data_IF_117107727734
#
_entry.id   IF_117107727734
#
_cell.length_a   1.000
_cell.length_b   1.000
_cell.length_c   1.000
_cell.angle_alpha   90.00
_cell.angle_beta   90.00
_cell.angle_gamma   90.00
#
_symmetry.space_group_name_H-M   'P 1'
#
loop_
_entity.id
_entity.type
_entity.pdbx_description
1 polymer ?
#
# COMPACT_ATOMS: atom_id res chain seq x y z
N UNK A 1 -8.76 -28.57 -12.45
CA UNK A 1 -8.76 -27.06 -11.82
C UNK A 1 -8.99 -26.32 -12.94
N UNK A 2 -9.93 -25.42 -13.27
CA UNK A 2 -10.03 -24.53 -14.24
C UNK A 2 -9.12 -23.12 -14.19
N UNK A 3 -8.40 -22.90 -15.52
CA UNK A 3 -7.87 -21.45 -15.46
C UNK A 3 -7.81 -20.80 -14.55
N UNK A 4 -9.36 -20.14 -14.14
CA UNK A 4 -9.35 -19.41 -13.24
C UNK A 4 -8.47 -19.69 -11.80
N UNK A 5 -9.41 -20.71 -11.22
CA UNK A 5 -8.64 -21.22 -10.13
C UNK A 5 -7.62 -21.41 -9.88
N UNK A 6 -6.90 -21.79 -10.81
CA UNK A 6 -5.33 -21.64 -11.02
C UNK A 6 -5.03 -20.23 -10.88
N UNK A 7 -4.79 -19.44 -11.00
CA UNK A 7 -4.64 -18.12 -11.43
C UNK A 7 -4.75 -17.39 -10.12
N UNK A 8 -6.36 -17.59 -9.27
CA UNK A 8 -6.98 -17.31 -8.64
C UNK A 8 -5.72 -17.53 -7.50
N UNK A 9 -5.29 -19.21 -7.20
CA UNK A 9 -4.39 -20.06 -5.89
C UNK A 9 -3.27 -19.30 -6.14
N UNK A 10 -2.86 -18.92 -7.41
CA UNK A 10 -1.22 -18.13 -7.57
C UNK A 10 -1.15 -16.58 -6.77
N UNK A 11 -2.05 -15.69 -7.43
CA UNK A 11 -2.75 -14.57 -6.67
C UNK A 11 -2.76 -15.32 -5.14
N UNK A 12 -3.72 -15.68 -4.61
CA UNK A 12 -3.69 -15.76 -3.35
C UNK A 12 -1.70 -16.57 -2.59
N UNK A 13 -1.46 -17.16 -3.65
CA UNK A 13 -0.07 -17.71 -3.18
C UNK A 13 0.93 -16.81 -2.78
N UNK A 14 1.15 -16.22 -4.06
CA UNK A 14 2.01 -14.58 -3.79
C UNK A 14 0.97 -13.64 -2.65
N UNK A 15 0.39 -13.29 -2.42
CA UNK A 15 -0.25 -12.82 -1.29
C UNK A 15 -0.18 -12.81 -0.19
N UNK A 16 -0.24 -14.20 -0.05
CA UNK A 16 0.51 -15.15 1.13
C UNK A 16 1.74 -15.42 1.80
N UNK A 17 2.49 -14.99 0.74
CA UNK A 17 4.27 -15.51 0.57
C UNK A 17 4.67 -13.90 1.06
N UNK A 18 4.15 -12.26 1.10
CA UNK A 18 4.61 -11.66 1.52
C UNK A 18 3.52 -11.42 2.61
N UNK A 19 2.96 -11.68 3.32
CA UNK A 19 1.98 -12.18 4.44
C UNK A 19 2.87 -11.32 5.76
N UNK A 20 2.45 -10.80 6.70
CA UNK A 20 2.96 -10.49 7.56
C UNK A 20 3.47 -11.60 8.75
N UNK A 21 2.42 -12.79 8.43
CA UNK A 21 2.66 -13.93 9.34
C UNK A 21 3.74 -15.09 8.50
N UNK A 22 3.72 -14.66 7.42
CA UNK A 22 4.98 -15.42 6.33
C UNK A 22 6.37 -14.52 6.87
N UNK A 23 6.77 -13.81 6.89
CA UNK A 23 7.64 -13.01 6.71
C UNK A 23 8.17 -12.16 8.19
N UNK A 24 7.60 -11.31 9.07
CA UNK A 24 7.57 -10.88 10.07
C UNK A 24 8.75 -11.68 11.15
N UNK A 25 7.89 -12.91 11.19
CA UNK A 25 8.71 -13.96 12.30
C UNK A 25 10.10 -13.59 12.59
N UNK A 26 10.85 -14.05 11.28
CA UNK A 26 12.06 -14.00 11.08
C UNK A 26 12.79 -13.15 12.10
N UNK A 27 12.29 -11.97 11.66
CA UNK A 27 13.11 -10.66 11.94
C UNK A 27 12.69 -10.01 13.14
N UNK A 28 11.71 -10.39 14.10
CA UNK A 28 11.54 -9.65 15.35
C UNK A 28 12.95 -10.55 16.35
N UNK A 29 12.78 -9.56 17.35
CA UNK A 29 13.68 -9.53 18.32
C UNK A 29 13.63 -10.44 19.03
N UNK A 30 14.68 -11.22 19.35
CA UNK A 30 14.55 -12.34 20.66
C UNK A 30 14.73 -12.12 22.04
N UNK A 31 14.02 -12.95 22.77
CA UNK A 31 14.16 -12.55 24.53
C UNK A 31 13.40 -11.34 24.85
N UNK A 32 13.43 -11.11 25.90
CA UNK A 32 12.72 -9.50 26.65
C UNK A 32 13.19 -8.22 26.68
N UNK A 33 12.89 -7.53 26.60
CA UNK A 33 13.66 -5.98 27.04
C UNK A 33 14.02 -5.91 28.18
N UNK A 34 14.70 -5.30 28.88
CA UNK A 34 14.81 -5.04 30.68
C UNK A 34 13.89 -4.01 31.17
N UNK A 35 13.24 -3.41 30.28
CA UNK A 35 11.91 -2.58 30.53
C UNK A 35 10.23 -3.43 29.44
N UNK A 36 10.20 -2.89 29.16
CA UNK A 36 8.83 -2.94 28.03
C UNK A 36 9.05 -3.07 26.88
N UNK A 37 8.26 -3.84 25.91
CA UNK A 37 8.16 -3.59 24.34
C UNK A 37 6.63 -2.64 24.25
N UNK A 38 7.43 -1.62 23.68
CA UNK A 38 6.24 -1.07 22.95
C UNK A 38 5.65 -1.09 21.74
N UNK A 39 4.75 -1.69 20.97
CA UNK A 39 4.52 -1.66 19.99
C UNK A 39 3.59 -0.52 19.33
N UNK A 40 4.17 0.11 17.96
CA UNK A 40 3.64 1.28 17.74
C UNK A 40 3.37 1.23 15.89
N UNK A 41 2.58 1.34 15.16
CA UNK A 41 2.18 0.89 13.92
C UNK A 41 1.24 1.57 13.61
N UNK A 42 1.37 1.67 11.99
CA UNK A 42 0.21 2.41 10.64
C UNK A 42 0.41 1.85 9.87
N UNK A 43 -0.82 1.39 8.88
CA UNK A 43 -1.16 1.19 7.61
C UNK A 43 -2.17 -0.14 7.59
N UNK A 44 -2.47 -0.70 5.93
CA UNK A 44 -3.49 -1.75 6.08
C UNK A 44 -3.30 -3.05 6.73
N UNK A 45 -1.96 -3.44 6.82
CA UNK A 45 -1.36 -4.12 7.39
C UNK A 45 -0.75 -4.47 9.03
N UNK A 46 -0.82 -2.78 9.60
CA UNK A 46 -0.57 -2.77 11.15
C UNK A 46 -1.49 -3.78 11.99
N UNK A 47 -2.37 -4.04 11.74
CA UNK A 47 -3.25 -4.77 12.90
C UNK A 47 -2.80 -6.76 12.92
N UNK A 48 -2.52 -6.92 11.95
CA UNK A 48 -1.93 -8.24 11.21
C UNK A 48 -0.56 -8.31 12.02
N UNK A 49 0.56 -7.31 11.75
CA UNK A 49 1.69 -7.11 11.85
C UNK A 49 1.85 -7.65 13.54
N UNK A 50 0.96 -6.55 14.33
CA UNK A 50 1.09 -6.64 15.29
C UNK A 50 0.50 -7.86 16.61
N UNK A 51 -0.55 -8.67 15.60
CA UNK A 51 -0.90 -9.59 15.92
C UNK A 51 0.18 -10.90 15.89
N UNK A 52 1.30 -10.57 15.15
CA UNK A 52 2.13 -11.64 14.95
C UNK A 52 3.25 -11.48 15.76
N UNK A 53 3.70 -10.10 15.90
CA UNK A 53 4.22 -9.35 16.95
C UNK A 53 3.76 -9.60 18.37
N UNK A 54 2.76 -9.55 18.90
CA UNK A 54 2.10 -10.00 20.20
C UNK A 54 2.48 -11.58 20.56
N UNK A 55 1.97 -12.38 19.72
CA UNK A 55 2.17 -13.44 19.96
C UNK A 55 3.53 -14.31 20.00
N UNK A 56 4.65 -13.59 19.59
CA UNK A 56 5.99 -13.72 19.27
C UNK A 56 7.02 -12.98 20.33
N UNK A 57 6.53 -12.00 20.71
CA UNK A 57 7.19 -11.01 21.62
C UNK A 57 6.90 -11.14 23.20
N UNK A 58 8.06 -11.63 24.05
CA UNK A 58 8.39 -12.01 25.46
C UNK A 58 8.61 -10.91 26.45
N UNK A 59 8.33 -11.39 27.11
CA UNK A 59 7.70 -10.12 28.69
C UNK A 59 6.69 -9.04 28.48
N UNK A 60 6.53 -8.16 29.14
CA UNK A 60 5.78 -6.85 28.84
C UNK A 60 5.55 -6.12 27.76
N UNK A 61 4.65 -6.50 26.76
CA UNK A 61 4.26 -5.91 26.01
C UNK A 61 2.95 -4.93 25.91
N UNK A 62 3.27 -3.42 25.55
CA UNK A 62 1.90 -2.47 25.41
C UNK A 62 2.09 -2.05 23.95
N UNK A 63 1.02 -1.42 23.62
CA UNK A 63 1.25 -0.96 22.23
C UNK A 63 -0.18 -0.07 21.79
N UNK A 64 -0.04 0.69 20.77
CA UNK A 64 -1.10 1.07 19.71
C UNK A 64 -1.11 0.97 18.11
N UNK A 65 -2.10 0.30 17.73
CA UNK A 65 -1.32 0.36 15.85
C UNK A 65 -2.82 0.82 15.28
N UNK A 66 -2.86 1.85 14.06
CA UNK A 66 -4.31 1.97 13.37
C UNK A 66 -3.80 1.96 11.78
N UNK A 67 -5.22 0.73 11.85
CA UNK A 67 -5.53 0.29 10.49
C UNK A 67 -6.64 0.88 9.83
N UNK A 68 -7.38 0.95 8.69
CA UNK A 68 -8.11 1.30 7.73
C UNK A 68 -9.36 0.31 8.43
N UNK A 69 -10.29 0.50 8.34
CA UNK A 69 -11.86 -0.36 8.73
C UNK A 69 -11.87 -1.29 7.74
N UNK A 70 -12.29 -2.33 8.75
CA UNK A 70 -12.46 -3.64 7.99
C UNK A 70 -10.99 -4.39 7.81
N UNK A 71 -9.64 -3.94 8.47
CA UNK A 71 -8.51 -4.12 8.44
C UNK A 71 -8.16 -4.71 9.49
N UNK A 72 -8.95 -4.51 10.71
CA UNK A 72 -8.54 -4.96 12.16
C UNK A 72 -8.16 -6.41 12.19
N UNK A 73 -8.19 -7.31 13.63
CA UNK A 73 -8.00 -8.54 14.02
C UNK A 73 -9.23 -8.93 14.50
N UNK A 74 -9.38 -10.41 14.34
CA UNK A 74 -11.04 -10.63 14.54
C UNK A 74 -10.64 -11.04 16.74
N UNK A 75 -9.62 -10.88 16.63
CA UNK A 75 -9.17 -11.00 18.21
C UNK A 75 -9.02 -9.93 18.74
N UNK A 76 -9.23 -9.59 20.03
CA UNK A 76 -8.09 -8.92 20.74
C UNK A 76 -6.85 -9.06 21.09
N UNK A 77 -6.11 -8.04 21.10
CA UNK A 77 -5.07 -7.93 21.43
C UNK A 77 -4.65 -7.56 22.88
N UNK A 78 -4.05 -8.39 23.36
CA UNK A 78 -3.42 -8.11 25.29
C UNK A 78 -2.69 -6.87 25.23
N UNK A 79 -3.44 -5.98 26.05
CA UNK A 79 -2.44 -4.43 26.18
C UNK A 79 -1.34 -3.85 24.53
N UNK A 80 -2.45 -4.31 23.31
CA UNK A 80 -1.76 -3.84 22.24
C UNK A 80 -3.62 -3.19 21.75
N UNK A 81 -3.41 -1.43 21.59
CA UNK A 81 -4.88 -1.26 21.27
C UNK A 81 -4.55 -1.36 19.46
N UNK A 82 -5.63 -2.05 18.72
CA UNK A 82 -6.33 -1.45 17.82
C UNK A 82 -6.82 -0.58 17.04
N UNK A 83 -6.95 0.60 16.57
CA UNK A 83 -7.66 1.38 16.40
C UNK A 83 -8.44 1.18 14.78
N UNK A 84 -9.26 1.26 14.11
CA UNK A 84 -9.47 1.41 12.68
C UNK A 84 -10.07 2.98 12.37
N UNK A 85 -9.03 3.16 11.42
CA UNK A 85 -9.54 4.78 10.73
C UNK A 85 -9.79 4.86 9.12
N UNK A 86 -10.48 5.89 8.68
CA UNK A 86 -10.60 5.95 7.12
C UNK A 86 -9.35 6.13 6.38
N UNK A 87 -9.48 5.60 5.16
CA UNK A 87 -8.42 5.74 4.29
C UNK A 87 -8.97 5.89 3.29
N UNK A 88 -8.85 6.61 1.75
CA UNK A 88 -7.85 7.31 1.88
C UNK A 88 -7.69 8.66 2.01
N UNK A 89 -8.84 9.36 2.87
CA UNK A 89 -9.16 10.87 3.85
C UNK A 89 -8.66 10.50 5.18
N UNK A 90 -8.02 11.16 6.11
CA UNK A 90 -7.96 11.26 7.60
C UNK A 90 -9.02 11.54 7.98
N UNK A 91 -9.34 11.12 9.47
CA UNK A 91 -10.53 11.42 10.27
C UNK A 91 -10.40 11.28 11.67
N UNK A 92 -11.11 11.64 12.54
CA UNK A 92 -10.99 11.86 13.66
C UNK A 92 -10.44 10.50 14.75
N UNK A 93 -10.47 9.41 14.46
CA UNK A 93 -10.17 7.71 14.85
C UNK A 93 -8.60 8.24 14.23
N UNK A 94 -8.24 8.38 12.91
CA UNK A 94 -6.66 8.68 12.96
C UNK A 94 -5.60 9.73 13.84
N UNK A 95 -6.18 10.82 14.04
CA UNK A 95 -6.19 11.74 15.12
C UNK A 95 -5.92 10.98 16.46
N UNK A 96 -6.97 10.62 17.00
CA UNK A 96 -6.89 9.48 18.27
C UNK A 96 -6.17 8.72 18.69
N UNK A 97 -5.56 7.94 17.17
CA UNK A 97 -4.55 6.98 17.42
C UNK A 97 -3.52 7.46 17.27
N UNK A 98 -3.37 8.34 16.57
CA UNK A 98 -1.66 9.42 16.25
C UNK A 98 -1.45 9.78 17.64
N UNK A 99 -2.16 10.75 18.38
CA UNK A 99 -2.35 11.00 20.61
C UNK A 99 -1.97 9.97 21.28
N UNK A 100 -2.63 8.24 20.73
CA UNK A 100 -2.05 7.36 21.73
C UNK A 100 -0.66 7.12 21.68
N UNK A 101 -0.24 7.11 19.99
CA UNK A 101 0.49 6.47 19.66
C UNK A 101 2.21 7.30 19.85
N UNK A 102 2.14 8.89 19.96
CA UNK A 102 2.59 10.37 20.55
C UNK A 102 2.88 9.96 21.81
N UNK A 103 2.15 9.53 22.47
CA UNK A 103 2.08 9.60 23.90
C UNK A 103 2.98 8.22 24.54
N UNK A 104 2.48 7.36 24.04
CA UNK A 104 3.73 5.82 24.12
C UNK A 104 4.65 6.05 23.55
N UNK A 105 5.12 6.70 22.83
CA UNK A 105 6.07 6.84 22.15
C UNK A 105 7.22 8.04 23.19
N UNK A 106 6.52 9.04 24.00
CA UNK A 106 6.97 9.58 24.67
C UNK A 106 7.47 9.05 26.23
N UNK A 107 6.86 8.05 26.37
CA UNK A 107 6.84 7.46 27.98
C UNK A 107 8.05 6.65 27.98
N UNK A 108 8.59 6.27 26.12
CA UNK A 108 9.61 5.10 26.04
C UNK A 108 10.92 5.55 27.20
N UNK A 109 11.21 4.96 27.63
CA UNK A 109 12.88 4.47 28.53
C UNK A 109 13.88 4.30 27.80
N UNK A 110 14.67 4.38 28.68
CA UNK A 110 16.64 3.48 28.19
C UNK A 110 16.14 1.77 28.49
N UNK A 111 15.51 1.07 28.98
CA UNK A 111 15.15 -0.19 29.27
C UNK A 111 13.88 -1.13 28.36
N UNK A 112 13.84 0.49 27.68
CA UNK A 112 12.33 -0.05 27.04
C UNK A 112 12.57 -0.70 25.61
N UNK A 113 12.05 -1.26 24.45
CA UNK A 113 12.01 -1.44 23.48
C UNK A 113 11.51 -1.14 22.34
N UNK A 114 11.30 -0.24 21.25
CA UNK A 114 10.04 0.02 20.68
C UNK A 114 10.27 -0.39 19.60
N UNK A 115 8.93 -0.91 19.07
CA UNK A 115 8.87 -1.46 17.38
C UNK A 115 7.47 -0.65 16.45
N UNK A 116 8.62 -0.38 15.39
CA UNK A 116 7.70 -0.02 14.53
C UNK A 116 6.77 -0.21 13.52
N UNK A 117 5.72 -0.99 13.35
CA UNK A 117 4.95 -1.83 12.81
C UNK A 117 4.25 -0.87 11.11
N UNK A 118 5.01 -0.47 10.23
CA UNK A 118 4.39 0.39 9.15
C UNK A 118 4.02 -0.50 8.09
N UNK A 119 3.09 -0.34 7.22
CA UNK A 119 3.23 -0.66 5.89
C UNK A 119 2.13 0.51 5.25
N UNK A 120 1.53 0.11 3.76
CA UNK A 120 1.04 1.27 3.25
C UNK A 120 -0.68 1.68 3.48
N UNK A 121 -0.62 3.09 3.25
CA UNK A 121 -1.89 3.39 3.59
C UNK A 121 -2.01 4.49 4.69
N UNK A 122 -0.45 3.81 5.44
CA UNK A 122 -0.37 4.11 7.21
C UNK A 122 0.01 6.28 6.86
N UNK A 123 -0.07 6.68 5.81
CA UNK A 123 0.12 8.39 5.71
C UNK A 123 -1.23 9.20 6.27
N UNK A 124 -2.17 8.11 5.71
CA UNK A 124 -3.56 8.69 6.25
C UNK A 124 -4.43 8.50 7.06
N UNK A 125 -4.08 6.96 7.80
CA UNK A 125 -4.46 6.75 8.75
C UNK A 125 -3.69 6.92 10.28
N UNK A 126 -2.04 7.47 10.41
CA UNK A 126 -1.66 8.02 11.30
C UNK A 126 -1.98 9.39 10.81
N UNK A 127 -2.54 9.96 11.02
CA UNK A 127 -2.80 11.75 11.04
C UNK A 127 -2.49 12.51 12.01
N UNK A 128 -1.33 13.24 12.42
CA UNK A 128 -0.93 14.13 13.46
C UNK A 128 -0.72 15.77 13.13
N UNK A 129 -1.75 16.68 12.32
CA UNK A 129 -1.18 17.67 12.28
C UNK A 129 -0.08 18.77 13.36
N UNK A 130 1.13 19.31 12.62
CA UNK A 130 2.14 20.16 13.86
C UNK A 130 1.49 20.96 14.01
N UNK A 131 1.83 21.68 15.70
CA UNK A 131 1.08 22.28 16.41
C UNK A 131 0.77 23.58 15.82
N UNK A 132 -0.52 23.91 16.08
CA UNK A 132 -0.90 24.98 15.62
C UNK A 132 -1.88 24.96 14.34
N UNK A 133 -2.00 23.58 13.70
CA UNK A 133 -2.93 23.59 12.35
C UNK A 133 -3.36 22.24 12.88
N UNK A 134 -5.13 22.37 12.39
CA UNK A 134 -6.37 21.42 12.41
C UNK A 134 -6.02 20.36 11.81
N UNK A 135 -6.89 19.59 11.95
CA UNK A 135 -7.21 18.13 10.55
C UNK A 135 -7.53 18.96 9.31
N UNK A 136 -8.33 20.17 9.55
CA UNK A 136 -9.21 20.51 8.09
C UNK A 136 -7.87 21.35 7.19
N UNK A 137 -7.35 22.25 7.78
CA UNK A 137 -6.03 22.73 7.58
C UNK A 137 -5.12 21.79 6.84
N UNK A 138 -4.85 20.70 6.70
CA UNK A 138 -4.11 19.95 6.41
C UNK A 138 -4.76 19.21 5.33
N UNK A 139 -6.27 18.48 5.55
CA UNK A 139 -6.61 18.30 4.72
C UNK A 139 -6.69 18.91 3.16
N UNK A 140 -7.72 20.04 3.54
CA UNK A 140 -7.03 21.82 2.20
C UNK A 140 -5.94 21.73 1.82
N UNK A 141 -4.89 21.52 2.59
CA UNK A 141 -3.58 22.17 1.86
C UNK A 141 -3.48 21.00 0.79
N UNK A 142 -3.89 19.42 1.49
CA UNK A 142 -3.39 18.45 0.84
C UNK A 142 -4.53 18.41 -1.08
N UNK A 143 -5.44 18.47 -0.27
CA UNK A 143 -6.15 18.24 -1.45
C UNK A 143 -6.06 19.42 -2.69
N UNK A 144 -5.85 20.50 -2.12
CA UNK A 144 -5.55 21.62 -3.15
C UNK A 144 -3.96 20.86 -4.00
N UNK A 145 -3.17 21.15 -3.29
CA UNK A 145 -1.78 20.14 -4.06
C UNK A 145 -1.84 18.88 -5.33
N UNK A 146 -3.17 18.31 -4.58
CA UNK A 146 -3.41 16.54 -5.66
C UNK A 146 -4.22 17.70 -6.73
N UNK A 147 -5.08 18.34 -6.55
CA UNK A 147 -6.01 19.26 -7.72
C UNK A 147 -5.12 20.23 -8.50
N UNK A 148 -4.08 20.60 -7.83
CA UNK A 148 -3.18 21.76 -8.79
C UNK A 148 -1.80 20.59 -10.26
N UNK A 149 -2.10 19.07 -9.73
CA UNK A 149 -1.22 18.27 -10.58
C UNK A 149 0.81 18.20 -9.74
N UNK A 150 0.64 18.50 -8.29
CA UNK A 150 1.80 18.43 -8.21
C UNK A 150 2.21 17.19 -7.53
N UNK A 151 3.26 16.59 -8.32
CA UNK A 151 4.15 15.55 -8.18
C UNK A 151 3.95 14.86 -6.35
N UNK A 152 3.84 13.89 -6.23
CA UNK A 152 3.58 13.49 -4.99
C UNK A 152 4.68 13.38 -4.29
N UNK A 153 5.98 12.89 -4.86
CA UNK A 153 7.03 13.58 -3.83
C UNK A 153 7.42 14.87 -3.32
N UNK A 154 6.65 16.12 -4.27
CA UNK A 154 6.16 17.39 -3.68
C UNK A 154 5.03 17.43 -2.74
N UNK A 155 4.06 16.56 -3.26
CA UNK A 155 2.75 16.80 -1.95
C UNK A 155 3.60 15.94 -0.54
N UNK A 156 4.48 15.05 -0.55
CA UNK A 156 5.06 14.22 0.70
C UNK A 156 5.59 15.24 1.24
N UNK A 157 6.61 15.92 0.52
CA UNK A 157 7.17 16.96 1.62
C UNK A 157 6.48 17.88 2.40
N UNK A 158 5.53 18.46 1.55
CA UNK A 158 4.70 19.19 2.18
C UNK A 158 3.91 18.62 3.32
N UNK A 159 3.41 17.21 3.34
CA UNK A 159 2.77 16.79 3.85
C UNK A 159 3.64 15.96 5.39
N UNK A 160 4.87 15.94 5.33
CA UNK A 160 5.93 15.63 6.48
C UNK A 160 5.94 16.93 6.95
N UNK A 161 5.79 18.28 6.60
CA UNK A 161 5.92 19.30 7.36
C UNK A 161 4.74 19.62 7.82
N UNK A 162 3.74 19.34 7.48
CA UNK A 162 2.10 19.54 8.51
C UNK A 162 1.98 18.52 9.26
N UNK A 163 3.48 17.64 9.61
CA UNK A 163 3.25 16.00 11.02
C UNK A 163 3.59 16.20 11.77
N UNK A 164 3.46 15.95 13.13
CA UNK A 164 4.30 15.75 14.32
C UNK A 164 4.72 14.18 14.49
N UNK A 165 4.26 13.42 13.39
CA UNK A 165 5.14 11.80 13.28
C UNK A 165 5.64 11.42 12.08
N UNK A 166 5.61 12.22 10.79
CA UNK A 166 6.29 11.83 9.49
C UNK A 166 8.05 12.23 9.28
N UNK A 167 8.29 11.90 8.55
CA UNK A 167 9.97 12.20 8.48
C UNK A 167 10.77 11.78 9.34
N UNK A 168 10.54 11.04 10.20
CA UNK A 168 11.48 10.41 11.39
C UNK A 168 11.19 10.94 12.89
N UNK A 169 9.73 11.76 12.95
CA UNK A 169 9.48 12.20 14.33
C UNK A 169 8.99 11.64 14.97
N UNK A 170 8.40 10.44 14.87
CA UNK A 170 7.91 9.47 15.92
C UNK A 170 8.86 8.60 16.30
N UNK A 171 10.02 8.12 15.78
CA UNK A 171 11.18 7.72 15.93
C UNK A 171 12.15 8.60 16.66
N UNK A 172 12.02 9.84 16.75
CA UNK A 172 12.81 10.51 17.00
C UNK A 172 12.59 11.19 18.54
N UNK A 173 10.94 10.81 18.88
CA UNK A 173 10.35 11.37 20.42
C UNK A 173 10.35 10.07 20.87
N UNK A 174 10.07 8.92 20.60
CA UNK A 174 10.80 7.52 21.20
C UNK A 174 12.19 7.28 21.49
N UNK A 175 12.83 7.60 20.58
CA UNK A 175 14.30 7.56 21.16
C UNK A 175 14.81 8.22 21.94
N UNK A 176 14.28 9.51 21.94
CA UNK A 176 14.31 10.59 22.83
C UNK A 176 15.55 10.50 24.20
N UNK A 177 14.78 9.35 25.10
CA UNK A 177 15.27 9.14 26.25
C UNK A 177 16.22 7.66 26.39
N UNK A 178 16.54 7.53 25.03
CA UNK A 178 17.63 6.10 24.89
C UNK A 178 17.05 4.87 25.00
N UNK A 179 15.73 4.86 24.35
CA UNK A 179 14.62 3.60 24.03
C UNK A 179 15.65 2.81 22.82
N UNK A 180 15.36 1.39 23.05
CA UNK A 180 16.25 0.79 21.54
C UNK A 180 14.84 0.84 20.71
N UNK A 181 14.89 0.77 19.36
CA UNK A 181 14.31 1.00 18.06
C UNK A 181 14.75 0.00 16.99
N UNK A 182 13.16 -0.36 16.79
CA UNK A 182 13.01 -1.31 15.84
C UNK A 182 12.14 -0.70 14.93
N UNK A 183 12.82 -1.01 13.34
CA UNK A 183 11.46 -0.76 12.38
C UNK A 183 11.34 -1.74 11.25
N UNK A 184 9.59 -2.43 10.99
CA UNK A 184 9.74 -3.29 10.05
C UNK A 184 8.39 -2.92 9.07
N UNK A 185 8.67 -2.94 7.85
CA UNK A 185 7.99 -2.07 6.74
C UNK A 185 7.37 -3.34 6.28
N UNK A 186 6.25 -3.52 5.56
CA UNK A 186 5.46 -3.91 4.58
C UNK A 186 5.44 -3.10 3.37
N UNK A 187 6.45 -3.00 2.37
CA UNK A 187 6.11 -2.10 0.84
C UNK A 187 5.56 -2.19 0.44
N UNK A 188 4.63 -0.99 0.10
CA UNK A 188 3.79 -0.52 -1.14
C UNK A 188 4.17 0.68 -1.39
N UNK A 189 5.27 0.92 -1.81
CA UNK A 189 6.04 1.75 -2.54
C UNK A 189 6.98 1.26 -3.85
N UNK A 190 6.48 1.58 -4.97
CA UNK A 190 7.05 1.21 -5.99
C UNK A 190 9.00 2.20 -5.88
N UNK A 191 9.74 0.70 -6.16
CA UNK A 191 11.35 1.21 -5.66
C UNK A 191 11.56 1.13 -3.70
N UNK A 192 10.45 0.75 -3.42
CA UNK A 192 11.05 0.27 -1.65
C UNK A 192 11.68 0.82 -1.18
N UNK A 193 11.61 2.41 -1.31
CA UNK A 193 12.45 3.08 -0.45
C UNK A 193 11.21 3.37 0.77
N UNK A 194 12.22 3.06 1.90
CA UNK A 194 11.39 3.09 3.29
C UNK A 194 11.20 4.17 3.60
N UNK A 195 11.75 5.38 3.51
CA UNK A 195 11.29 6.53 4.16
C UNK A 195 9.90 7.27 3.25
N UNK A 196 9.55 6.69 2.25
CA UNK A 196 8.59 6.71 1.53
C UNK A 196 6.97 5.87 1.91
N UNK A 197 7.20 4.75 2.61
CA UNK A 197 6.48 3.87 3.23
C UNK A 197 5.65 4.83 4.70
N UNK A 198 4.35 5.26 4.45
CA UNK A 198 4.02 5.52 5.14
C UNK A 198 4.31 7.44 5.46
N UNK A 199 4.87 7.80 4.62
CA UNK A 199 6.20 9.07 4.74
C UNK A 199 6.76 9.14 6.17
N UNK A 200 7.32 7.99 6.04
CA UNK A 200 8.37 7.76 7.27
C UNK A 200 7.83 8.19 8.98
N UNK A 201 7.22 7.71 9.43
CA UNK A 201 7.07 7.79 10.47
C UNK A 201 8.85 7.62 11.80
N UNK A 202 9.05 6.40 11.51
CA UNK A 202 10.09 6.35 11.76
C UNK A 202 11.50 6.41 10.94
N UNK A 203 11.44 6.84 10.21
CA UNK A 203 12.16 7.08 8.77
C UNK A 203 12.82 8.72 8.85
N UNK A 204 14.05 9.20 9.59
CA UNK A 204 14.46 10.52 9.87
C UNK A 204 14.64 10.96 8.03
N UNK A 205 13.89 12.17 7.66
CA UNK A 205 14.20 12.72 6.05
C UNK A 205 14.81 14.21 6.80
N UNK A 206 15.26 14.98 5.67
CA UNK A 206 15.39 16.27 5.83
C UNK A 206 14.29 17.49 6.09
N UNK A 207 14.74 18.40 7.13
CA UNK A 207 13.90 19.39 7.28
C UNK A 207 14.23 20.43 6.30
N UNK A 208 13.33 20.83 5.83
CA UNK A 208 13.15 21.67 4.59
C UNK A 208 11.91 22.58 4.49
N UNK A 209 11.91 23.73 5.73
CA UNK A 209 10.76 24.21 5.64
C UNK A 209 10.00 24.96 4.47
N UNK A 210 11.24 25.71 3.54
CA UNK A 210 11.23 26.80 3.24
C UNK A 210 10.99 26.15 1.65
N UNK A 211 11.34 25.08 1.24
CA UNK A 211 11.44 24.64 0.41
C UNK A 211 9.70 24.02 0.18
N UNK A 212 8.99 23.32 1.36
CA UNK A 212 7.73 23.47 1.80
C UNK A 212 6.91 24.36 1.54
N UNK A 213 7.14 25.10 2.34
CA UNK A 213 6.35 26.94 1.86
C UNK A 213 6.27 26.95 0.59
N UNK A 214 7.60 26.95 -0.67
CA UNK A 214 7.98 27.61 -1.96
C UNK A 214 6.63 26.44 -2.65
N UNK A 215 7.22 25.67 -2.33
CA UNK A 215 5.98 24.79 -3.21
C UNK A 215 4.19 25.17 -3.01
N UNK A 216 4.29 25.10 -1.32
CA UNK A 216 2.79 26.38 -1.49
C UNK A 216 2.73 27.32 -2.13
N UNK A 217 3.25 28.23 -1.97
CA UNK A 217 3.18 29.13 -3.12
C UNK A 217 3.56 29.00 -4.57
N UNK A 218 4.18 27.73 -4.78
CA UNK A 218 4.16 27.67 -6.32
C UNK A 218 3.16 27.52 -6.96
N UNK A 219 2.17 26.26 -5.83
CA UNK A 219 0.76 25.96 -6.54
C UNK A 219 -0.51 27.08 -6.08
N UNK A 220 -0.01 28.01 -5.63
CA UNK A 220 -1.13 28.88 -5.52
C UNK A 220 -1.71 29.26 -4.26
N UNK A 221 -1.27 27.99 -3.08
CA UNK A 221 -1.85 28.25 -1.68
C UNK A 221 -1.96 29.49 -1.09
N UNK A 222 -2.66 30.08 -0.59
CA UNK A 222 -2.78 31.47 0.22
C UNK A 222 -2.38 31.23 2.06
N UNK A 223 -1.13 30.35 2.28
CA UNK A 223 -0.63 30.48 3.94
C UNK A 223 -0.93 31.80 4.43
N UNK A 224 -1.60 31.20 5.70
CA UNK A 224 -1.63 32.42 6.60
C UNK A 224 -0.31 32.57 7.43
N UNK A 225 0.38 33.26 7.79
CA UNK A 225 1.41 33.77 9.24
C UNK A 225 1.41 32.61 10.01
N UNK A 226 0.74 32.24 10.60
CA UNK A 226 0.01 31.31 11.21
C UNK A 226 0.57 29.40 11.00
N UNK A 227 -0.05 29.34 9.85
CA UNK A 227 0.83 28.15 8.82
C UNK A 227 1.99 28.03 8.60
N UNK A 228 2.98 29.41 8.27
CA UNK A 228 4.22 29.51 7.43
C UNK A 228 4.86 29.11 8.93
N UNK A 229 3.87 29.53 10.35
CA UNK A 229 4.93 29.67 11.56
C UNK A 229 5.02 28.45 12.13
N UNK A 230 3.75 27.54 11.95
CA UNK A 230 3.68 26.01 12.36
C UNK A 230 4.65 25.24 11.46
N UNK A 231 4.87 25.40 10.09
CA UNK A 231 5.72 24.62 8.77
C UNK A 231 7.07 25.61 9.44
N UNK A 232 7.71 25.98 9.61
CA UNK A 232 9.21 26.32 10.48
C UNK A 232 9.45 25.70 11.70
N UNK A 233 8.47 26.03 12.45
CA UNK A 233 8.08 25.60 13.93
C UNK A 233 8.31 24.03 14.23
N UNK A 234 7.82 23.40 13.29
CA UNK A 234 7.78 21.84 13.01
C UNK A 234 9.19 20.88 12.93
N UNK A 235 10.22 21.70 13.74
CA UNK A 235 11.29 20.75 13.31
C UNK A 235 11.43 19.17 14.43
N UNK A 236 11.76 18.47 13.36
CA UNK A 236 12.03 16.78 14.39
C UNK A 236 13.29 17.30 15.51
N UNK A 237 13.39 16.64 16.23
CA UNK A 237 14.37 16.34 17.04
C UNK A 237 15.33 15.78 15.75
N UNK A 238 16.47 15.14 16.75
CA UNK A 238 17.57 14.30 15.88
C UNK A 238 17.38 12.96 16.08
N UNK A 239 16.83 12.43 14.92
CA UNK A 239 16.48 10.78 14.94
C UNK A 239 18.02 10.06 14.84
N UNK A 240 17.94 9.08 15.91
CA UNK A 240 19.07 8.32 16.17
C UNK A 240 18.75 6.93 15.40
N UNK A 241 19.97 6.64 14.46
CA UNK A 241 19.82 5.54 13.50
C UNK A 241 19.56 4.12 14.23
N UNK A 242 18.40 3.35 13.90
CA UNK A 242 18.24 2.11 14.32
C UNK A 242 17.98 1.02 13.23
N UNK A 243 17.95 -0.41 13.38
CA UNK A 243 17.77 -1.13 12.59
C UNK A 243 16.21 -0.92 11.59
N UNK A 244 16.45 -0.76 10.28
CA UNK A 244 15.13 -0.54 9.56
C UNK A 244 15.29 -1.88 8.91
N UNK A 245 14.09 -2.82 8.42
CA UNK A 245 13.61 -3.60 7.83
C UNK A 245 12.68 -3.96 6.91
N UNK A 246 12.62 -4.26 5.75
CA UNK A 246 11.65 -4.33 4.50
C UNK A 246 11.79 -5.79 4.83
N UNK A 247 10.20 -6.11 5.27
CA UNK A 247 9.94 -7.76 5.86
C UNK A 247 9.10 -8.26 4.24
N UNK A 248 8.31 -7.52 3.54
CA UNK A 248 7.72 -7.75 2.24
C UNK A 248 7.89 -6.73 1.58
N UNK A 249 7.76 -7.31 0.10
CA UNK A 249 7.86 -6.08 -1.39
C UNK A 249 6.99 -7.10 -2.32
N UNK A 250 6.99 -5.86 -3.13
CA UNK A 250 6.05 -7.20 -4.64
C UNK A 250 7.05 -7.99 -5.10
N UNK A 251 8.13 -7.53 -5.24
CA UNK A 251 9.58 -8.41 -5.60
C UNK A 251 9.25 -9.88 -4.98
N UNK A 252 9.07 -10.05 -3.39
CA UNK A 252 8.77 -10.89 -3.19
C UNK A 252 7.49 -12.11 -3.87
N UNK A 253 6.56 -11.29 -3.15
CA UNK A 253 5.43 -11.92 -4.15
C UNK A 253 5.26 -12.33 -5.50
N UNK A 254 6.16 -11.55 -6.63
CA UNK A 254 6.36 -12.14 -7.84
C UNK A 254 7.26 -12.96 -7.55
N UNK A 255 8.05 -13.06 -6.83
CA UNK A 255 8.74 -14.00 -6.69
C UNK A 255 8.49 -15.72 -6.25
N UNK A 256 7.68 -15.45 -5.22
CA UNK A 256 7.05 -16.80 -5.34
C UNK A 256 6.22 -17.37 -5.83
N UNK A 257 5.45 -16.10 -6.69
CA UNK A 257 4.45 -16.64 -8.20
C UNK A 257 5.34 -17.43 -8.91
N UNK A 258 6.30 -16.48 -9.03
CA UNK A 258 7.08 -17.30 -10.45
C UNK A 258 7.50 -18.63 -9.81
N UNK A 259 8.00 -18.87 -8.90
CA UNK A 259 8.50 -20.40 -8.32
C UNK A 259 7.35 -21.37 -8.92
N UNK A 260 6.18 -20.45 -7.81
CA UNK A 260 5.15 -21.67 -8.23
C UNK A 260 4.48 -22.60 -9.43
N UNK A 261 4.43 -20.89 -10.55
CA UNK A 261 3.76 -21.27 -11.54
C UNK A 261 5.23 -22.07 -12.38
N UNK A 262 6.29 -21.66 -12.52
CA UNK A 262 7.17 -22.32 -12.72
C UNK A 262 7.25 -24.06 -12.58
N UNK A 263 7.13 -24.45 -11.49
CA UNK A 263 7.00 -25.57 -10.87
C UNK A 263 5.76 -26.49 -11.63
N UNK A 264 5.01 -25.61 -11.81
CA UNK A 264 3.33 -26.10 -12.52
C UNK A 264 3.48 -26.23 -14.22
N UNK A 265 4.89 -25.85 -14.31
CA UNK A 265 5.36 -26.16 -16.11
C UNK A 265 4.75 -25.33 -16.74
N UNK A 266 4.56 -23.63 -15.97
CA UNK A 266 4.51 -22.65 -17.11
C UNK A 266 6.07 -22.02 -17.69
N UNK A 267 6.44 -21.40 -18.41
CA UNK A 267 6.92 -20.54 -18.81
C UNK A 267 6.67 -19.30 -18.72
N UNK A 268 7.36 -18.57 -17.22
CA UNK A 268 6.81 -17.46 -16.63
C UNK A 268 7.82 -16.62 -17.61
N UNK A 269 7.36 -14.83 -17.67
CA UNK A 269 7.81 -13.84 -18.24
C UNK A 269 7.67 -12.70 -16.95
N UNK A 270 8.51 -12.08 -16.56
CA UNK A 270 8.45 -11.06 -15.64
C UNK A 270 8.65 -9.74 -16.46
N UNK A 271 7.34 -9.16 -16.75
CA UNK A 271 7.33 -7.75 -17.78
C UNK A 271 7.52 -6.18 -16.92
N UNK A 272 8.23 -6.70 -15.47
CA UNK A 272 8.25 -5.63 -14.29
C UNK A 272 7.83 -5.60 -13.20
N UNK A 273 8.35 -5.57 -12.08
CA UNK A 273 7.82 -5.66 -10.58
C UNK A 273 7.51 -4.29 -9.90
N UNK A 274 7.86 -2.98 -10.58
CA UNK A 274 7.96 -1.21 -10.46
C UNK A 274 7.25 -0.60 -11.08
N UNK A 275 6.00 -1.36 -12.17
CA UNK A 275 5.17 -0.45 -12.72
C UNK A 275 4.38 0.77 -12.60
N UNK A 276 4.66 1.56 -13.34
CA UNK A 276 3.97 2.76 -12.84
C UNK A 276 3.00 3.54 -14.22
N UNK A 277 1.72 4.03 -14.41
CA UNK A 277 1.11 4.88 -15.25
C UNK A 277 -0.51 4.19 -15.55
N UNK A 278 -0.58 5.05 -17.15
CA UNK A 278 -1.65 4.69 -16.93
C UNK A 278 -2.84 2.98 -17.22
N UNK A 279 -3.53 2.72 -16.59
CA UNK A 279 -3.47 0.91 -16.40
C UNK A 279 -4.08 0.97 -17.17
N UNK A 280 -5.31 0.81 -18.45
CA UNK A 280 -6.14 0.59 -19.81
C UNK A 280 -4.81 0.81 -20.73
N UNK A 281 -3.62 1.64 -20.40
CA UNK A 281 -2.39 1.61 -21.82
C UNK A 281 -1.67 0.87 -21.27
N UNK A 282 -1.46 0.40 -20.38
CA UNK A 282 -0.33 -0.85 -19.79
C UNK A 282 -1.08 -2.11 -20.28
N UNK A 283 -2.29 -2.18 -19.74
CA UNK A 283 -3.25 -3.09 -19.96
C UNK A 283 -3.17 -3.91 -21.75
N UNK A 284 -3.30 -3.09 -22.72
CA UNK A 284 -2.95 -3.15 -24.53
C UNK A 284 -1.33 -3.17 -24.85
N UNK A 285 -0.73 -2.39 -23.87
CA UNK A 285 0.93 -3.18 -24.36
C UNK A 285 1.29 -4.31 -24.25
N UNK A 286 0.39 -4.76 -22.58
CA UNK A 286 0.62 -6.04 -22.19
C UNK A 286 0.33 -7.27 -22.85
N UNK A 287 -0.99 -6.81 -23.88
CA UNK A 287 -1.85 -7.38 -24.67
C UNK A 287 -0.73 -7.71 -25.69
N UNK A 288 -0.61 -6.88 -26.36
CA UNK A 288 0.34 -7.28 -27.91
C UNK A 288 1.66 -8.29 -27.36
N UNK A 289 2.46 -7.79 -25.93
CA UNK A 289 2.98 -8.88 -25.46
C UNK A 289 2.88 -10.23 -25.67
N UNK A 290 1.50 -10.41 -25.06
CA UNK A 290 1.32 -11.50 -24.99
C UNK A 290 0.77 -12.56 -26.11
N UNK A 291 0.23 -11.56 -27.40
CA UNK A 291 -0.42 -12.16 -28.44
C UNK A 291 0.99 -12.49 -29.19
N UNK A 292 2.67 -12.29 -29.12
CA UNK A 292 3.66 -12.67 -29.95
C UNK A 292 4.15 -13.87 -29.07
N UNK A 293 3.14 -14.66 -28.04
CA UNK A 293 3.67 -15.72 -27.48
C UNK A 293 2.53 -16.82 -27.94
N UNK A 294 1.69 -16.56 -29.02
CA UNK A 294 0.17 -17.33 -28.88
C UNK A 294 0.85 -18.58 -29.61
N UNK A 295 1.75 -18.52 -30.31
CA UNK A 295 2.40 -19.66 -31.74
C UNK A 295 3.70 -20.18 -31.25
N UNK A 296 4.14 -19.88 -29.99
CA UNK A 296 5.07 -20.49 -29.36
C UNK A 296 4.92 -21.49 -28.09
N UNK A 297 5.22 -22.49 -28.53
CA UNK A 297 5.08 -23.83 -27.59
C UNK A 297 5.50 -23.66 -26.46
N UNK A 298 4.31 -24.47 -25.58
CA UNK A 298 3.87 -24.61 -24.14
C UNK A 298 3.29 -23.71 -23.53
N UNK A 299 2.69 -23.81 -22.47
CA UNK A 299 1.96 -22.45 -21.63
C UNK A 299 2.98 -21.24 -20.95
N UNK A 300 2.53 -20.15 -21.47
CA UNK A 300 2.98 -18.88 -21.05
C UNK A 300 3.02 -18.27 -20.02
N UNK A 301 3.19 -17.47 -18.81
CA UNK A 301 2.73 -16.95 -17.86
C UNK A 301 3.46 -15.53 -17.72
N UNK A 302 2.90 -14.46 -17.98
CA UNK A 302 3.41 -13.12 -18.19
C UNK A 302 3.03 -12.70 -16.38
N UNK A 303 4.10 -12.42 -15.67
CA UNK A 303 3.57 -12.01 -14.21
C UNK A 303 4.05 -10.37 -14.58
N UNK A 304 3.19 -9.11 -14.01
CA UNK A 304 4.20 -7.89 -13.30
C UNK A 304 3.12 -7.74 -12.22
N UNK A 305 3.99 -6.67 -11.16
CA UNK A 305 3.56 -6.04 -10.03
C UNK A 305 3.36 -3.94 -10.52
N UNK A 306 3.72 -3.92 -8.97
CA UNK A 306 4.56 -2.28 -9.29
C UNK A 306 2.43 -1.84 -9.08
N UNK A 307 1.99 -0.48 -9.24
CA UNK A 307 0.49 0.31 -8.87
C UNK A 307 0.63 1.22 -10.10
N UNK A 308 -0.16 0.38 -10.83
CA UNK A 308 -1.02 1.71 -12.03
C UNK A 308 -2.08 3.06 -11.51
N UNK A 309 -2.25 3.66 -12.74
CA UNK A 309 -3.29 4.56 -12.00
C UNK A 309 -4.45 4.84 -13.37
N UNK A 310 -5.96 5.56 -12.31
CA UNK A 310 -6.57 5.97 -13.36
C UNK A 310 -6.90 7.00 -13.93
N UNK A 311 -5.85 7.87 -14.78
CA UNK A 311 -5.77 9.20 -15.13
C UNK A 311 -7.61 10.13 -15.31
N UNK A 312 -7.81 11.40 -14.67
CA UNK A 312 -8.94 11.54 -15.12
C UNK A 312 -10.31 11.52 -14.73
N UNK A 313 -10.04 9.82 -13.28
CA UNK A 313 -11.51 9.07 -13.35
C UNK A 313 -12.85 10.56 -13.17
N UNK A 314 -13.66 9.60 -13.68
CA UNK A 314 -15.26 10.56 -13.30
C UNK A 314 -15.38 10.38 -11.74
N UNK A 315 -16.06 11.73 -11.79
CA UNK A 315 -16.68 11.60 -10.29
C UNK A 315 -17.65 10.42 -9.88
N UNK A 316 -18.38 10.01 -10.90
CA UNK A 316 -19.83 8.81 -11.08
C UNK A 316 -18.80 7.29 -11.55
N UNK A 317 -17.53 7.19 -11.65
CA UNK A 317 -16.67 5.87 -11.91
C UNK A 317 -16.86 5.24 -10.82
N UNK A 318 -16.89 3.84 -11.08
CA UNK A 318 -16.65 2.62 -10.08
C UNK A 318 -15.89 1.91 -10.41
N UNK A 319 -15.05 1.16 -9.96
CA UNK A 319 -13.87 -0.11 -10.30
C UNK A 319 -12.48 0.87 -10.20
N UNK A 320 -11.17 0.27 -10.04
CA UNK A 320 -10.20 0.44 -10.10
C UNK A 320 -8.93 0.12 -11.01
N UNK A 321 -7.76 0.45 -10.69
CA UNK A 321 -6.64 -0.16 -11.37
C UNK A 321 -6.56 -0.88 -12.06
N UNK A 322 -6.77 -2.29 -11.24
CA UNK A 322 -6.70 -3.31 -11.53
C UNK A 322 -8.04 -4.27 -12.74
N UNK A 323 -9.23 -3.41 -12.87
CA UNK A 323 -10.33 -3.47 -13.87
C UNK A 323 -10.20 -3.11 -14.86
N UNK A 324 -9.64 -1.82 -14.56
CA UNK A 324 -9.08 -0.44 -15.71
C UNK A 324 -7.71 -1.22 -16.66
N UNK A 325 -7.14 -2.27 -16.39
CA UNK A 325 -5.91 -2.76 -16.70
C UNK A 325 -6.68 -4.01 -17.46
N UNK A 326 -7.27 -4.62 -17.00
CA UNK A 326 -7.97 -5.94 -17.61
C UNK A 326 -9.00 -5.47 -18.66
N UNK A 327 -9.49 -4.64 -18.72
CA UNK A 327 -10.19 -4.30 -19.59
C UNK A 327 -9.46 -3.65 -20.72
N UNK A 328 -8.59 -2.92 -20.42
CA UNK A 328 -7.18 -2.65 -21.45
C UNK A 328 -6.44 -3.76 -22.20
N UNK A 329 -6.15 -4.91 -21.65
CA UNK A 329 -6.01 -6.13 -21.81
C UNK A 329 -7.02 -6.74 -23.15
N UNK A 330 -8.06 -6.70 -22.65
CA UNK A 330 -9.16 -7.44 -23.24
C UNK A 330 -9.60 -6.52 -24.74
N UNK A 331 -9.47 -5.29 -24.98
CA UNK A 331 -9.64 -4.24 -25.48
C UNK A 331 -8.37 -4.94 -26.75
N UNK A 332 -6.91 -4.93 -26.33
CA UNK A 332 -5.86 -5.24 -27.36
C UNK A 332 -5.69 -6.65 -27.55
N UNK A 333 -7.21 -7.85 -27.33
CA UNK A 333 -6.79 -9.04 -27.70
C UNK A 333 -8.14 -9.76 -28.75
N UNK A 334 -7.84 -10.19 -29.65
CA UNK A 334 -8.69 -11.07 -30.82
C UNK A 334 -9.84 -12.16 -29.51
N UNK A 335 -11.12 -12.39 -30.07
CA UNK A 335 -12.22 -12.82 -28.97
C UNK A 335 -11.35 -14.61 -28.92
N UNK A 336 -10.81 -14.76 -29.66
CA UNK A 336 -10.58 -16.42 -30.26
C UNK A 336 -8.95 -16.35 -29.54
N UNK A 337 -8.10 -15.12 -29.11
CA UNK A 337 -6.92 -15.34 -28.80
C UNK A 337 -6.52 -16.65 -27.60
N UNK A 338 -5.88 -17.33 -27.54
CA UNK A 338 -5.93 -18.20 -26.15
C UNK A 338 -5.20 -17.72 -25.05
N UNK A 339 -5.98 -16.52 -24.68
CA UNK A 339 -5.52 -15.47 -23.49
C UNK A 339 -6.52 -15.44 -22.32
N UNK A 340 -5.77 -15.45 -20.98
CA UNK A 340 -6.58 -15.28 -20.05
C UNK A 340 -5.92 -14.03 -19.55
N UNK A 341 -6.66 -13.67 -18.29
CA UNK A 341 -5.77 -12.59 -17.64
C UNK A 341 -6.65 -12.34 -15.92
N UNK A 342 -5.71 -12.35 -15.13
CA UNK A 342 -6.00 -11.56 -13.42
C UNK A 342 -5.06 -10.93 -13.13
N UNK A 343 -6.05 -9.50 -12.67
CA UNK A 343 -5.08 -8.99 -12.04
C UNK A 343 -6.10 -8.25 -10.43
N UNK A 344 -4.94 -8.11 -9.57
CA UNK A 344 -5.98 -7.79 -8.41
C UNK A 344 -4.45 -7.13 -7.46
N UNK A 345 -5.10 -6.24 -6.34
CA UNK A 345 -4.53 -5.68 -5.30
C UNK A 345 -4.22 -6.67 -4.05
N UNK A 346 -3.00 -6.44 -4.06
CA UNK A 346 -2.30 -7.52 -2.61
C UNK A 346 -3.48 -7.18 -1.22
N UNK A 347 -3.91 -6.17 -1.54
CA UNK A 347 -4.33 -5.73 -0.25
C UNK A 347 -6.41 -5.96 0.05
N UNK A 348 -6.51 -6.63 -0.96
CA UNK A 348 -8.42 -7.23 -1.62
C UNK A 348 -9.01 -6.33 -1.61
N UNK A 349 -8.53 -4.73 -2.40
CA UNK A 349 -9.40 -3.46 -2.86
C UNK A 349 -9.06 -3.28 -4.15
N UNK A 350 -9.36 -3.12 -4.99
CA UNK A 350 -9.16 -2.51 -6.24
C UNK A 350 -10.06 -1.25 -6.10
N UNK A 351 -9.35 0.03 -5.82
CA UNK A 351 -10.07 1.40 -5.56
C UNK A 351 -11.02 1.21 -4.14
N UNK A 352 -12.32 1.67 -4.59
CA UNK A 352 -13.19 1.82 -3.46
C UNK A 352 -14.23 0.71 -3.29
N UNK A 353 -13.99 -0.65 -3.98
CA UNK A 353 -15.03 -1.11 -4.49
C UNK A 353 -14.57 -3.01 -3.51
N UNK A 354 -15.92 -3.93 -3.56
CA UNK A 354 -15.14 -4.65 -2.89
C UNK A 354 -14.74 -5.87 -3.16
N UNK A 355 -14.03 -5.80 -4.38
CA UNK A 355 -12.78 -6.50 -4.87
C UNK A 355 -11.63 -6.20 -4.89
N UNK A 356 -10.94 -7.41 -4.84
CA UNK A 356 -9.28 -7.07 -5.41
C UNK A 356 -8.77 -7.10 -6.28
N UNK A 357 -9.85 -7.16 -7.48
CA UNK A 357 -9.40 -6.97 -9.25
C UNK A 357 -10.16 -8.04 -10.09
N UNK A 358 -9.95 -8.56 -10.75
CA UNK A 358 -10.50 -9.33 -11.49
C UNK A 358 -10.00 -10.74 -12.23
N UNK A 359 -11.11 -11.41 -13.16
CA UNK A 359 -10.18 -12.10 -14.21
C UNK A 359 -11.11 -12.35 -15.28
N UNK A 360 -10.51 -12.43 -16.45
CA UNK A 360 -11.18 -12.24 -17.75
C UNK A 360 -10.23 -13.33 -18.61
N UNK A 361 -11.40 -14.25 -19.82
CA UNK A 361 -10.59 -14.48 -21.00
C UNK A 361 -11.03 -13.98 -22.59
N UNK A 362 -10.25 -13.34 -23.39
CA UNK A 362 -10.15 -12.96 -24.92
C UNK A 362 -11.43 -13.63 -25.21
N UNK A 363 -12.48 -12.63 -25.72
CA UNK A 363 -13.43 -12.33 -26.28
C UNK A 363 -15.11 -12.62 -25.26
N UNK A 364 -14.71 -12.28 -23.96
CA UNK A 364 -15.56 -12.15 -22.69
C UNK A 364 -16.68 -11.12 -22.53
N UNK A 365 -16.03 -9.77 -23.65
CA UNK A 365 -16.96 -8.54 -23.70
C UNK A 365 -17.34 -8.66 -24.92
N UNK A 366 -17.71 -7.59 -25.50
CA UNK A 366 -18.13 -7.40 -27.07
C UNK A 366 -16.94 -5.78 -26.48
N UNK A 367 -16.72 -5.59 -28.16
CA UNK A 367 -15.45 -4.51 -28.19
C UNK A 367 -16.12 -3.02 -27.45
N UNK A 368 -17.50 -2.87 -28.02
CA UNK A 368 -18.49 -1.41 -27.52
C UNK A 368 -18.58 -1.53 -26.22
N UNK A 369 -18.25 -2.62 -25.73
CA UNK A 369 -18.81 -2.54 -24.04
C UNK A 369 -17.26 -2.83 -23.01
N UNK A 370 -16.29 -2.94 -23.68
CA UNK A 370 -15.59 -1.98 -22.80
C UNK A 370 -14.51 -0.83 -23.15
N UNK A 371 -15.01 -0.60 -24.46
CA UNK A 371 -15.00 1.19 -24.87
C UNK A 371 -15.05 2.34 -24.15
N UNK A 372 -17.14 1.90 -23.78
CA UNK A 372 -17.62 2.17 -23.01
C UNK A 372 -17.69 2.57 -21.36
N UNK A 373 -17.31 0.79 -21.34
CA UNK A 373 -16.40 1.35 -19.43
C UNK A 373 -14.97 1.66 -19.26
N UNK A 374 -14.30 1.56 -20.18
CA UNK A 374 -13.51 2.58 -20.37
C UNK A 374 -13.16 3.85 -20.31
N UNK A 375 -14.50 4.90 -21.22
CA UNK A 375 -14.36 5.63 -21.32
C UNK A 375 -15.42 7.05 -19.74
N UNK A 376 -16.07 5.68 -19.81
CA UNK A 376 -17.08 6.23 -18.39
C UNK A 376 -16.46 5.81 -17.08
N UNK A 377 -15.19 5.21 -17.00
CA UNK A 377 -14.22 4.33 -15.61
C UNK A 377 -15.34 3.32 -15.13
N UNK A 378 -16.12 2.48 -15.64
CA UNK A 378 -17.51 1.44 -14.86
C UNK A 378 -17.06 0.44 -14.83
N UNK A 379 -15.94 0.40 -15.22
CA UNK A 379 -15.38 -1.54 -15.06
C UNK A 379 -15.71 -2.49 -14.08
N UNK A 380 -16.00 -1.71 -12.87
CA UNK A 380 -17.01 -2.75 -12.02
C UNK A 380 -17.94 -3.41 -12.35
N UNK A 381 -19.00 -2.28 -12.99
CA UNK A 381 -20.60 -2.88 -13.25
C UNK A 381 -20.20 -4.07 -14.34
N UNK A 382 -19.32 -3.86 -15.26
CA UNK A 382 -18.61 -4.81 -16.66
C UNK A 382 -18.33 -5.65 -15.60
N UNK A 383 -17.57 -6.17 -15.28
CA UNK A 383 -16.63 -7.20 -14.93
C UNK A 383 -17.58 -8.14 -13.75
N UNK A 384 -18.74 -7.38 -13.09
CA UNK A 384 -19.70 -7.87 -12.10
C UNK A 384 -20.21 -8.57 -13.38
N UNK A 385 -21.18 -7.90 -14.02
CA UNK A 385 -21.98 -8.39 -15.51
C UNK A 385 -21.48 -9.70 -15.75
N UNK A 386 -20.30 -10.02 -15.80
CA UNK A 386 -19.35 -10.77 -16.56
C UNK A 386 -19.31 -12.35 -15.42
N UNK A 387 -19.12 -12.01 -13.98
CA UNK A 387 -18.96 -12.93 -13.06
C UNK A 387 -17.11 -13.05 -13.06
N UNK A 388 -16.83 -11.75 -13.41
CA UNK A 388 -15.08 -11.70 -13.16
C UNK A 388 -14.78 -10.84 -12.26
N UNK A 389 -15.14 -10.71 -11.35
CA UNK A 389 -15.09 -9.92 -10.06
C UNK A 389 -13.62 -10.90 -9.16
N UNK A 390 -13.26 -10.56 -9.07
CA UNK A 390 -11.98 -11.36 -7.67
C UNK A 390 -12.63 -10.62 -6.59
N UNK A 391 -13.03 -11.41 -5.30
CA UNK A 391 -13.30 -10.82 -4.42
C UNK A 391 -12.63 -11.87 -2.92
N UNK A 392 -11.78 -11.35 -2.25
CA UNK A 392 -11.07 -12.09 -1.58
C UNK A 392 -11.38 -11.43 0.16
N UNK A 393 -11.94 -10.38 -0.37
CA UNK A 393 -11.97 -9.45 1.29
C UNK A 393 -10.84 -8.85 1.93
N UNK A 394 -10.32 -8.42 2.70
CA UNK A 394 -9.30 -7.57 3.44
C UNK A 394 -8.07 -8.54 3.53
N UNK A 395 -6.81 -8.77 2.62
CA UNK A 395 -6.00 -9.79 2.71
C UNK A 395 -4.82 -9.64 4.21
N UNK A 396 -4.58 -8.38 4.65
CA UNK A 396 -4.23 -7.57 6.08
C UNK A 396 -2.19 -7.97 5.36
N UNK A 397 -2.48 -7.84 4.12
CA UNK A 397 -1.09 -7.39 3.55
C UNK A 397 -1.67 -6.14 3.09
N UNK A 398 -0.12 -5.40 2.15
CA UNK A 398 -0.22 -4.27 1.28
C UNK A 398 0.96 -4.21 0.43
N UNK A 399 1.29 -4.99 -0.82
CA UNK A 399 2.39 -5.02 -1.51
C UNK A 399 2.20 -4.66 -3.34
N UNK A 400 1.44 -3.63 -3.23
CA UNK A 400 1.22 -3.28 -4.94
C UNK A 400 0.27 -4.21 -4.84
N UNK A 401 0.21 -4.12 -6.76
CA UNK A 401 -1.11 -5.01 -7.55
C UNK A 401 0.13 -6.56 -8.12
N UNK A 402 -0.76 -7.36 -8.44
CA UNK A 402 -0.27 -8.26 -9.00
C UNK A 402 -1.05 -8.44 -10.32
N UNK A 403 -0.74 -8.79 -10.98
CA UNK A 403 -1.30 -9.42 -12.14
C UNK A 403 -0.58 -10.74 -13.69
N UNK A 404 -1.56 -11.16 -13.66
CA UNK A 404 -1.18 -12.21 -14.75
C UNK A 404 -1.95 -12.50 -15.99
N UNK A 405 -0.51 -12.44 -17.05
CA UNK A 405 -1.69 -13.23 -18.61
C UNK A 405 -1.11 -14.37 -19.09
N UNK A 406 -1.90 -15.68 -18.63
CA UNK A 406 -1.86 -16.64 -19.21
C UNK A 406 -1.86 -16.87 -20.57
N UNK A 407 -0.99 -17.45 -21.22
CA UNK A 407 -1.48 -17.55 -22.75
C UNK A 407 -1.07 -18.86 -23.10
N UNK A 408 -2.02 -19.85 -23.78
CA UNK A 408 -1.69 -21.17 -24.27
C UNK A 408 -2.36 -22.18 -23.14
N UNK A 409 -2.87 -21.65 -21.81
CA UNK A 409 -3.55 -22.32 -20.73
C UNK A 409 -4.53 -22.56 -20.83
N UNK A 410 -5.33 -22.91 -22.21
CA UNK A 410 -6.81 -22.96 -21.57
C UNK A 410 -7.43 -24.61 -21.68
N UNK A 411 -6.12 -25.14 -22.53
CA UNK A 411 -6.76 -26.41 -22.57
C UNK A 411 -6.78 -27.82 -21.36
#
# INVERSE_FOLDING_TARGET
MTLRQTLTDYFLHAVTAASAAATLPAHLPRGESKGRTIVLGCGKAAAEMARIARAQLAGAVNGCVVTRHGHGVDQTLQNVDVIEARHPVPDAAGLRAADRILALAAEAGPDDRVIFLISGGGSALLCAPAAGLTLADKQAMTDHLVRSGAPIEQINLVRRHLSRVKGGRLAALAGARGAELHTYLISDVVGDDPALVASGPSIAAPFEPEAAIALLVRYGWASSAAVLAAIRANQPDAARPHPVTTVATNADALAALRRRASADGWRVMELGGALRGEASTTGRDHAAIARTLIDQPGRHLLISGGELTVTAARQDGCGGPNLEYLAGVLSGLAPDDPIAVLAGDSDGIDGTEDNAGGFARAGAAMPEALAKALELHRTYALFDALGGLLKTGPTRTNVNDIRMIAVNGLG
#
